data_IF_572373965196
#
_entry.id   IF_572373965196
#
_cell.length_a   1.000
_cell.length_b   1.000
_cell.length_c   1.000
_cell.angle_alpha   90.00
_cell.angle_beta   90.00
_cell.angle_gamma   90.00
#
_symmetry.space_group_name_H-M   'P 1'
#
loop_
_entity.id
_entity.type
_entity.pdbx_description
1 polymer ?
#
# COMPACT_ATOMS: atom_id res chain seq x y z
N UNK A 1 -4.92 14.69 -18.13
CA UNK A 1 -5.75 14.23 -17.40
C UNK A 1 -5.15 13.11 -15.78
N UNK A 2 -5.30 12.95 -15.41
CA UNK A 2 -4.74 12.13 -14.46
C UNK A 2 -5.45 10.48 -14.76
N UNK A 3 -4.86 9.29 -15.58
CA UNK A 3 -5.62 8.29 -15.28
C UNK A 3 -4.67 7.14 -14.78
N UNK A 4 -5.26 5.50 -15.46
CA UNK A 4 -4.21 4.49 -14.84
C UNK A 4 -3.46 4.54 -13.56
N UNK A 5 -4.12 5.29 -12.56
CA UNK A 5 -3.21 5.00 -11.26
C UNK A 5 -3.13 3.92 -10.55
N UNK A 6 -2.70 3.04 -10.46
CA UNK A 6 -1.85 1.62 -9.79
C UNK A 6 -1.11 1.75 -8.73
N UNK A 7 -1.09 0.78 -7.82
CA UNK A 7 -0.51 0.72 -6.57
C UNK A 7 0.11 -1.07 -6.90
N UNK A 8 1.67 -1.34 -6.66
CA UNK A 8 1.87 -2.34 -6.93
C UNK A 8 2.72 -2.28 -5.72
N UNK A 9 2.93 -3.50 -4.89
CA UNK A 9 3.75 -3.77 -3.89
C UNK A 9 4.75 -4.87 -3.90
N UNK A 10 5.39 -5.21 -2.98
CA UNK A 10 6.89 -6.14 -3.14
C UNK A 10 7.24 -6.45 -1.99
N UNK A 11 7.51 -7.67 -1.40
CA UNK A 11 8.04 -7.95 -0.27
C UNK A 11 9.72 -7.85 -0.52
N UNK A 12 10.85 -7.31 0.66
CA UNK A 12 11.99 -7.18 0.70
C UNK A 12 12.71 -7.83 1.98
N UNK A 13 11.72 -8.07 2.95
CA UNK A 13 12.06 -8.91 4.12
C UNK A 13 10.66 -8.76 5.06
N UNK A 14 10.98 -10.11 6.01
CA UNK A 14 9.84 -10.45 6.71
C UNK A 14 9.07 -9.04 7.34
N UNK A 15 7.99 -8.79 7.45
CA UNK A 15 7.31 -7.60 8.04
C UNK A 15 7.96 -6.55 7.10
N UNK A 16 8.69 -6.20 6.14
CA UNK A 16 8.78 -5.00 5.43
C UNK A 16 8.97 -5.15 4.15
N UNK A 17 7.88 -4.38 3.46
CA UNK A 17 7.18 -3.80 2.16
C UNK A 17 7.59 -3.15 1.41
N UNK A 18 8.25 -2.89 -0.11
CA UNK A 18 7.49 -1.42 -0.57
C UNK A 18 6.36 -1.59 -1.37
N UNK A 19 5.80 -0.46 -1.16
CA UNK A 19 4.67 0.09 -1.53
C UNK A 19 5.02 1.12 -3.01
N UNK A 20 4.63 0.99 -4.36
CA UNK A 20 4.66 2.17 -5.09
C UNK A 20 3.60 2.30 -5.89
N UNK A 21 3.53 3.94 -6.23
CA UNK A 21 2.17 4.14 -7.24
C UNK A 21 2.98 4.73 -8.29
N UNK A 22 2.10 4.38 -9.67
CA UNK A 22 2.21 5.00 -10.50
C UNK A 22 0.82 5.39 -11.23
N UNK A 23 0.99 6.46 -12.51
CA UNK A 23 0.05 6.73 -12.82
C UNK A 23 0.41 7.54 -14.10
N UNK A 24 -0.89 7.97 -14.92
CA UNK A 24 -0.30 8.56 -16.69
C UNK A 24 -0.96 9.95 -16.22
N UNK A 25 -0.16 11.24 -16.28
CA UNK A 25 -0.06 12.13 -16.70
C UNK A 25 1.10 13.11 -16.41
N UNK A 26 0.40 14.31 -16.53
CA UNK A 26 1.88 15.78 -16.19
C UNK A 26 1.67 16.48 -14.91
N UNK A 27 2.93 16.53 -13.80
CA UNK A 27 2.48 17.27 -12.79
C UNK A 27 2.42 16.87 -12.12
N UNK A 28 2.07 15.49 -12.02
CA UNK A 28 1.70 14.76 -10.66
C UNK A 28 2.38 15.00 -9.21
N UNK A 29 0.92 15.12 -8.71
CA UNK A 29 0.98 15.04 -7.05
C UNK A 29 0.27 13.47 -6.16
N UNK A 30 1.44 12.79 -5.66
CA UNK A 30 0.58 11.89 -4.88
C UNK A 30 0.85 12.17 -3.69
N UNK A 31 -0.64 11.41 -2.82
CA UNK A 31 -0.84 11.31 -1.90
C UNK A 31 -0.86 9.99 -0.74
N UNK A 32 -0.97 9.76 -0.05
CA UNK A 32 -0.82 8.27 0.39
C UNK A 32 -2.04 8.36 1.67
N UNK A 33 -2.73 7.72 1.64
CA UNK A 33 -3.52 7.33 3.21
C UNK A 33 -3.44 5.68 3.45
N UNK A 34 -3.48 5.66 4.60
CA UNK A 34 -3.51 4.05 4.82
C UNK A 34 -3.99 3.72 6.23
N UNK A 35 -4.90 3.21 6.76
CA UNK A 35 -5.93 2.71 7.68
C UNK A 35 -4.75 1.62 8.45
N UNK A 36 -3.91 1.80 8.57
CA UNK A 36 -3.08 0.90 9.66
C UNK A 36 -3.35 0.83 11.31
N UNK A 37 -4.01 -0.15 11.21
CA UNK A 37 -4.57 -0.45 12.57
C UNK A 37 -3.69 -1.96 12.45
N UNK A 38 -2.57 -1.56 13.53
CA UNK A 38 -1.75 -2.64 13.93
C UNK A 38 -2.85 -3.01 15.22
N UNK A 39 -3.30 -4.25 14.52
CA UNK A 39 -4.29 -5.22 15.93
C UNK A 39 -3.00 -6.52 15.65
N UNK A 40 -2.39 -6.21 16.85
CA UNK A 40 -1.10 -7.47 17.33
C UNK A 40 -2.38 -8.65 18.13
N UNK A 41 -2.71 -9.63 17.37
CA UNK A 41 -2.92 -10.51 18.35
C UNK A 41 -2.18 -11.47 18.92
N UNK A 42 -2.42 -11.36 19.82
CA UNK A 42 -1.51 -12.62 20.51
C UNK A 42 -2.28 -13.49 21.10
N UNK A 43 -1.98 -15.06 20.34
CA UNK A 43 -2.76 -16.15 20.33
C UNK A 43 -1.54 -17.24 20.03
N UNK A 44 -1.16 -18.03 21.49
CA UNK A 44 0.05 -19.08 20.94
C UNK A 44 0.99 -18.73 20.60
N UNK A 45 1.45 -17.65 21.13
CA UNK A 45 3.21 -17.32 20.22
C UNK A 45 3.18 -16.97 19.44
N UNK A 46 2.20 -16.70 17.91
CA UNK A 46 1.67 -16.37 16.84
C UNK A 46 1.37 -14.45 17.10
N UNK A 47 2.01 -13.95 16.80
CA UNK A 47 1.67 -12.63 16.59
C UNK A 47 1.20 -12.06 15.05
N UNK A 48 0.04 -12.21 14.61
CA UNK A 48 -0.56 -11.35 13.61
C UNK A 48 -0.75 -10.23 13.20
N UNK A 49 0.12 -10.00 11.76
CA UNK A 49 -0.05 -8.54 12.01
C UNK A 49 -1.12 -8.47 10.64
N UNK A 50 -2.34 -7.58 11.04
CA UNK A 50 -3.57 -7.40 9.65
C UNK A 50 -2.69 -6.17 9.11
N UNK A 51 -2.07 -6.28 7.80
CA UNK A 51 -1.93 -4.94 7.13
C UNK A 51 -3.42 -4.47 6.25
N UNK A 52 -3.93 -3.49 6.79
CA UNK A 52 -5.31 -2.56 6.17
C UNK A 52 -4.64 -2.66 4.66
N UNK A 53 -6.07 -1.55 4.38
CA UNK A 53 -5.63 -0.98 2.70
C UNK A 53 -4.91 0.00 2.70
N UNK A 54 -4.18 0.31 1.65
CA UNK A 54 -3.42 1.76 1.53
C UNK A 54 -4.00 1.70 0.25
N UNK A 55 -4.09 3.29 0.22
CA UNK A 55 -4.89 4.09 -0.77
C UNK A 55 -3.82 5.50 -1.08
N UNK A 56 -3.30 5.37 -2.86
CA UNK A 56 -2.95 6.21 -3.30
C UNK A 56 -3.54 7.15 -4.19
N UNK A 57 -3.82 8.48 -4.03
CA UNK A 57 -4.73 9.49 -4.64
C UNK A 57 -3.44 10.64 -5.48
N UNK A 58 -3.71 10.45 -6.39
CA UNK A 58 -2.47 11.07 -7.69
C UNK A 58 -4.07 12.70 -8.21
N UNK A 59 -2.94 13.60 -8.08
CA UNK A 59 -3.76 14.93 -8.54
C UNK A 59 -2.70 15.64 -9.17
N UNK A 60 -3.63 16.44 -10.50
CA UNK A 60 -2.67 17.31 -11.11
C UNK A 60 -3.51 18.16 -11.23
N UNK A 61 -2.91 19.24 -11.88
CA UNK A 61 -4.11 20.69 -12.02
C UNK A 61 -5.29 20.85 -12.73
N UNK A 62 -5.43 19.61 -13.49
CA UNK A 62 -6.72 19.52 -13.97
C UNK A 62 -7.54 18.16 -13.48
N UNK A 63 -7.16 17.35 -13.00
CA UNK A 63 -7.71 16.18 -12.25
C UNK A 63 -7.04 15.51 -11.16
N UNK A 64 -7.94 14.69 -10.54
CA UNK A 64 -7.73 13.61 -9.51
C UNK A 64 -8.13 12.59 -9.55
N UNK A 65 -7.65 11.47 -9.28
CA UNK A 65 -7.70 9.94 -9.29
C UNK A 65 -7.00 9.57 -8.21
N UNK A 66 -7.36 7.55 -7.98
CA UNK A 66 -7.08 7.44 -6.76
C UNK A 66 -7.08 5.63 -7.10
N UNK A 67 -6.25 5.25 -6.50
CA UNK A 67 -6.54 3.37 -6.43
C UNK A 67 -6.27 2.94 -4.85
N UNK A 68 -6.74 2.08 -4.07
CA UNK A 68 -6.87 1.12 -3.14
C UNK A 68 -6.34 -0.07 -3.61
N UNK A 69 -5.40 -0.68 -2.46
CA UNK A 69 -4.70 -1.99 -2.80
C UNK A 69 -4.90 -2.88 -1.39
N UNK A 70 -5.46 -3.79 -1.24
CA UNK A 70 -4.83 -4.66 0.01
C UNK A 70 -3.76 -5.05 0.44
N UNK A 71 -2.53 -5.05 1.33
CA UNK A 71 -1.54 -5.02 1.59
C UNK A 71 -1.53 -6.50 2.34
N UNK A 72 -0.79 -7.46 2.00
CA UNK A 72 -0.50 -8.68 2.90
C UNK A 72 0.65 -9.02 3.73
N UNK A 73 0.47 -9.15 4.84
CA UNK A 73 2.06 -9.73 5.19
C UNK A 73 2.96 -10.47 4.31
N UNK A 74 4.26 -10.14 4.57
CA UNK A 74 5.43 -10.87 3.99
C UNK A 74 6.06 -11.46 4.66
N UNK A 75 5.73 -12.84 4.14
CA UNK A 75 5.67 -14.16 4.94
C UNK A 75 7.39 -14.12 5.37
N UNK A 76 7.90 -14.78 6.71
CA UNK A 76 8.93 -15.26 6.82
C UNK A 76 9.11 -16.19 6.29
N UNK A 77 10.12 -16.22 4.97
CA UNK A 77 10.40 -17.76 4.34
C UNK A 77 11.25 -18.86 5.66
N UNK A 78 9.82 -19.81 5.37
CA UNK A 78 10.56 -21.07 6.54
C UNK A 78 11.39 -21.61 5.81
N UNK A 79 12.88 -21.28 6.65
CA UNK A 79 13.40 -22.34 6.05
C UNK A 79 13.76 -23.48 6.89
#
# INVERSE_FOLDING_TARGET
QVSSVKVSYSCLYPGVMKVSCSADGDNLRFNWTSDLNTRSHLENRISTLILDNVTCSVENHVSRDHNTTELHPCESAVS
#
